data_IF_124534206710
#
_entry.id   IF_124534206710
#
_cell.length_a   1.000
_cell.length_b   1.000
_cell.length_c   1.000
_cell.angle_alpha   90.00
_cell.angle_beta   90.00
_cell.angle_gamma   90.00
#
_symmetry.space_group_name_H-M   'P 1'
#
loop_
_entity.id
_entity.type
_entity.pdbx_description
1 polymer ?
#
# COMPACT_ATOMS: atom_id res chain seq x y z
N UNK A 1 -21.91 -15.03 -11.18
CA UNK A 1 -21.72 -14.25 -10.42
C UNK A 1 -22.13 -15.28 -9.08
N UNK A 2 -21.74 -15.68 -7.56
CA UNK A 2 -21.99 -16.37 -6.91
C UNK A 2 -22.93 -15.21 -6.13
N UNK A 3 -24.32 -16.05 -5.99
CA UNK A 3 -25.84 -15.37 -5.39
C UNK A 3 -25.48 -14.36 -4.36
N UNK A 4 -24.41 -14.49 -3.49
CA UNK A 4 -24.49 -13.03 -2.45
C UNK A 4 -23.56 -12.57 -3.00
N UNK A 5 -22.72 -12.22 -4.09
CA UNK A 5 -22.22 -10.94 -4.71
C UNK A 5 -23.17 -10.72 -5.75
N UNK A 6 -24.06 -11.06 -6.15
CA UNK A 6 -24.88 -10.28 -7.09
C UNK A 6 -25.95 -9.98 -6.19
N UNK A 7 -26.60 -10.18 -4.71
CA UNK A 7 -26.86 -9.46 -3.76
C UNK A 7 -26.13 -8.27 -3.49
N UNK A 8 -24.96 -8.33 -3.24
CA UNK A 8 -23.97 -7.41 -2.56
C UNK A 8 -24.29 -6.23 -4.00
N UNK A 9 -23.94 -6.48 -5.45
CA UNK A 9 -24.21 -6.07 -6.38
C UNK A 9 -25.42 -5.16 -6.20
N UNK A 10 -26.47 -5.27 -6.13
CA UNK A 10 -27.78 -5.01 -5.82
C UNK A 10 -27.94 -4.03 -5.04
N UNK A 11 -27.47 -4.67 -3.70
CA UNK A 11 -27.22 -2.93 -3.11
C UNK A 11 -26.58 -1.97 -3.39
N UNK A 12 -25.19 -2.01 -3.96
CA UNK A 12 -24.11 -0.82 -4.45
C UNK A 12 -24.61 -0.54 -5.43
N UNK A 13 -25.17 -0.89 -6.22
CA UNK A 13 -25.75 -0.48 -7.93
C UNK A 13 -25.94 0.94 -7.79
N UNK A 14 -26.58 1.74 -7.64
CA UNK A 14 -26.29 3.15 -7.47
C UNK A 14 -25.86 3.94 -7.29
N UNK A 15 -24.64 3.40 -6.35
CA UNK A 15 -23.62 4.10 -6.33
C UNK A 15 -22.71 3.92 -7.27
N UNK A 16 -22.81 2.67 -7.86
CA UNK A 16 -22.01 2.54 -9.22
C UNK A 16 -22.10 3.31 -10.21
N UNK A 17 -23.25 3.16 -10.70
CA UNK A 17 -24.12 4.02 -11.71
C UNK A 17 -24.00 5.38 -11.57
N UNK A 18 -23.98 6.19 -10.24
CA UNK A 18 -23.80 7.04 -9.96
C UNK A 18 -22.36 7.39 -10.17
N UNK A 19 -21.69 6.84 -9.79
CA UNK A 19 -19.69 6.91 -10.14
C UNK A 19 -19.59 7.02 -11.84
N UNK A 20 -20.56 6.23 -12.16
CA UNK A 20 -20.11 6.24 -13.70
C UNK A 20 -20.53 7.29 -14.56
N UNK A 21 -21.91 7.50 -14.18
CA UNK A 21 -22.42 8.55 -14.78
C UNK A 21 -21.74 10.45 -14.55
N UNK A 22 -21.31 10.07 -13.41
CA UNK A 22 -20.27 11.26 -13.04
C UNK A 22 -18.81 11.37 -13.33
N UNK A 23 -18.57 10.36 -13.59
CA UNK A 23 -17.23 10.17 -14.62
C UNK A 23 -17.01 10.60 -15.88
N UNK A 24 -18.17 9.95 -16.46
CA UNK A 24 -18.65 9.83 -18.22
C UNK A 24 -19.15 11.29 -18.34
N UNK A 25 -19.07 11.91 -17.54
CA UNK A 25 -20.37 13.32 -17.96
C UNK A 25 -19.16 14.40 -17.49
N UNK A 26 -19.10 15.51 -18.28
CA UNK A 26 -18.57 16.95 -18.31
C UNK A 26 -18.91 18.05 -17.89
N UNK A 27 -20.13 18.28 -17.37
CA UNK A 27 -21.06 19.19 -16.52
C UNK A 27 -20.10 19.29 -15.20
N UNK A 28 -20.58 21.01 -14.79
CA UNK A 28 -20.11 21.24 -13.80
C UNK A 28 -20.02 20.17 -12.05
N UNK A 29 -21.71 19.79 -12.44
CA UNK A 29 -22.23 19.01 -11.52
C UNK A 29 -21.82 17.29 -11.37
N UNK A 30 -21.37 16.98 -12.93
CA UNK A 30 -20.35 15.79 -12.46
C UNK A 30 -19.09 16.21 -11.82
N UNK A 31 -18.49 17.02 -12.42
CA UNK A 31 -17.06 17.33 -11.99
C UNK A 31 -17.18 17.63 -10.19
N UNK A 32 -18.59 17.93 -9.46
CA UNK A 32 -18.62 18.39 -8.46
C UNK A 32 -18.84 16.90 -7.77
N UNK A 33 -19.69 15.91 -8.17
CA UNK A 33 -19.91 14.84 -7.79
C UNK A 33 -19.06 13.64 -7.67
N UNK A 34 -18.02 13.94 -8.60
CA UNK A 34 -16.43 13.29 -8.36
C UNK A 34 -15.85 13.40 -7.28
N UNK A 35 -15.66 14.88 -7.12
CA UNK A 35 -14.76 15.57 -5.96
C UNK A 35 -15.22 14.93 -4.74
N UNK A 36 -16.90 14.83 -4.76
CA UNK A 36 -17.80 14.13 -3.53
C UNK A 36 -16.93 12.85 -2.99
N UNK A 37 -17.44 12.20 -4.51
CA UNK A 37 -17.16 10.82 -4.10
C UNK A 37 -15.55 10.82 -3.47
N UNK A 38 -14.49 11.24 -4.31
CA UNK A 38 -13.38 11.16 -3.51
C UNK A 38 -12.65 11.76 -2.36
N UNK A 39 -13.65 12.80 -1.70
CA UNK A 39 -13.67 13.20 -0.53
C UNK A 39 -14.45 12.66 0.62
N UNK A 40 -14.81 12.30 0.82
CA UNK A 40 -16.25 11.20 1.38
C UNK A 40 -15.59 10.31 2.02
N UNK A 41 -15.78 10.06 2.72
CA UNK A 41 -16.02 8.87 4.17
C UNK A 41 -15.99 7.44 3.59
N UNK A 42 -15.17 6.79 3.95
CA UNK A 42 -15.97 5.26 3.91
C UNK A 42 -17.21 5.16 3.89
N UNK A 43 -17.61 4.17 2.97
CA UNK A 43 -19.33 3.75 3.47
C UNK A 43 -18.94 3.11 4.63
N UNK A 44 -18.08 2.34 5.22
CA UNK A 44 -18.24 1.70 6.88
C UNK A 44 -18.75 2.92 7.67
N UNK A 45 -17.95 4.05 7.59
CA UNK A 45 -18.21 5.07 8.50
C UNK A 45 -19.45 6.51 8.02
N UNK A 46 -20.12 5.78 6.99
CA UNK A 46 -20.88 6.68 6.45
C UNK A 46 -22.21 7.45 7.35
N UNK A 47 -22.34 6.91 8.07
CA UNK A 47 -23.58 7.21 9.18
C UNK A 47 -22.96 8.07 10.30
N UNK A 48 -21.77 8.07 10.05
CA UNK A 48 -21.01 8.81 11.47
C UNK A 48 -20.91 10.41 10.61
N UNK A 49 -21.18 10.91 9.70
CA UNK A 49 -20.80 12.10 9.13
C UNK A 49 -21.91 13.30 9.80
N UNK A 50 -21.31 14.18 9.86
CA UNK A 50 -22.46 15.49 10.35
C UNK A 50 -23.06 15.66 8.92
N UNK A 51 -24.52 16.10 8.86
CA UNK A 51 -25.24 16.03 7.77
C UNK A 51 -25.08 17.20 7.24
N UNK A 52 -24.91 16.39 5.68
CA UNK A 52 -24.31 17.52 4.42
C UNK A 52 -25.24 16.77 3.21
N UNK A 53 -26.34 17.55 3.35
CA UNK A 53 -27.57 17.12 2.25
C UNK A 53 -26.93 17.19 0.63
N UNK A 54 -26.12 15.42 0.35
CA UNK A 54 -26.68 15.78 -1.02
C UNK A 54 -27.29 14.55 -1.78
N UNK A 55 -27.31 14.50 -2.89
CA UNK A 55 -27.74 13.13 -3.62
C UNK A 55 -26.42 11.78 -3.28
N UNK A 56 -25.62 12.13 -2.99
CA UNK A 56 -24.47 11.56 -2.73
C UNK A 56 -24.46 10.90 -1.50
N UNK A 57 -24.58 11.39 -0.52
CA UNK A 57 -24.59 10.91 0.93
C UNK A 57 -25.68 10.40 1.03
N UNK A 58 -27.16 10.41 0.60
CA UNK A 58 -28.25 9.95 0.51
C UNK A 58 -28.06 8.75 -0.09
N UNK A 59 -27.46 8.43 -1.02
CA UNK A 59 -27.40 7.45 -1.46
C UNK A 59 -25.79 6.58 -1.24
N UNK A 60 -25.54 6.64 -0.81
CA UNK A 60 -24.37 6.30 0.42
C UNK A 60 -24.88 5.64 1.52
N UNK A 61 -25.74 6.48 2.05
CA UNK A 61 -26.36 5.78 3.67
C UNK A 61 -27.61 4.79 2.62
N UNK A 62 -28.31 5.00 1.96
CA UNK A 62 -29.08 3.78 1.47
C UNK A 62 -28.27 2.92 1.00
N UNK A 63 -27.47 2.35 0.08
CA UNK A 63 -26.65 1.60 -0.22
C UNK A 63 -25.86 0.58 1.04
N UNK A 64 -25.57 1.50 2.17
CA UNK A 64 -24.61 0.76 3.47
C UNK A 64 -26.14 0.42 4.08
N UNK A 65 -27.74 1.02 4.22
CA UNK A 65 -28.52 0.68 4.66
C UNK A 65 -28.92 -1.08 4.39
N UNK A 66 -28.96 -1.12 3.31
CA UNK A 66 -29.25 -1.98 2.19
C UNK A 66 -28.17 -3.50 2.13
N UNK A 67 -26.76 -3.15 2.81
CA UNK A 67 -26.14 -4.32 2.58
C UNK A 67 -26.30 -4.89 4.23
N UNK A 68 -26.47 -3.96 5.08
CA UNK A 68 -26.75 -4.19 6.96
C UNK A 68 -27.82 -4.59 7.15
N UNK A 69 -28.97 -4.47 6.35
CA UNK A 69 -30.19 -5.13 6.32
C UNK A 69 -30.53 -6.51 5.93
N UNK A 70 -29.07 -6.63 4.79
CA UNK A 70 -29.05 -8.03 4.51
C UNK A 70 -28.08 -9.00 5.13
N UNK A 71 -27.35 -8.64 6.11
CA UNK A 71 -25.78 -9.17 6.77
C UNK A 71 -24.68 -9.16 5.88
N UNK A 72 -25.08 -8.31 4.73
CA UNK A 72 -24.11 -8.29 3.86
C UNK A 72 -22.42 -7.38 4.01
N UNK A 73 -22.76 -6.70 4.77
CA UNK A 73 -21.39 -5.41 5.71
C UNK A 73 -20.62 -6.30 6.08
N UNK A 74 -20.51 -7.68 6.05
CA UNK A 74 -19.47 -8.28 6.82
C UNK A 74 -18.31 -8.44 6.35
N UNK A 75 -17.07 -8.55 7.10
CA UNK A 75 -15.82 -8.23 6.54
C UNK A 75 -15.63 -9.55 5.52
N UNK A 76 -15.56 -10.88 5.28
CA UNK A 76 -14.98 -11.67 4.71
C UNK A 76 -16.00 -11.14 3.03
N UNK A 77 -17.38 -9.99 2.88
CA UNK A 77 -17.47 -9.92 2.41
C UNK A 77 -17.53 -8.51 1.27
N UNK A 78 -17.52 -7.71 2.52
CA UNK A 78 -17.22 -6.19 1.86
C UNK A 78 -16.03 -5.46 2.24
N UNK A 79 -15.12 -5.83 2.40
CA UNK A 79 -13.93 -4.98 3.36
C UNK A 79 -13.47 -3.52 2.35
N UNK A 80 -13.27 -4.26 1.29
CA UNK A 80 -12.72 -3.32 0.34
C UNK A 80 -13.32 -1.99 0.21
N UNK A 81 -14.75 -2.71 0.11
CA UNK A 81 -15.81 -1.56 -0.45
C UNK A 81 -16.26 -0.74 0.68
N UNK A 82 -16.13 -1.40 1.34
CA UNK A 82 -16.71 -0.80 2.70
C UNK A 82 -15.79 1.04 3.39
N UNK A 83 -13.91 0.64 2.98
CA UNK A 83 -13.11 1.03 3.36
C UNK A 83 -12.41 2.15 2.13
N UNK A 84 -12.75 1.63 0.97
CA UNK A 84 -11.96 2.22 -0.02
C UNK A 84 -12.48 1.96 -1.23
N UNK A 85 -14.28 1.79 -1.42
CA UNK A 85 -14.41 2.27 -2.40
C UNK A 85 -14.96 3.68 -2.77
N UNK A 86 -14.99 4.62 -3.40
CA UNK A 86 -15.02 5.87 -3.74
C UNK A 86 -14.10 6.71 -3.36
N UNK A 87 -12.92 6.40 -2.58
CA UNK A 87 -11.51 7.07 -2.33
C UNK A 87 -10.80 6.85 -3.04
N UNK A 88 -9.86 5.12 -3.37
CA UNK A 88 -8.82 4.30 -3.53
C UNK A 88 -9.66 3.77 -5.38
N UNK A 89 -10.61 3.03 -5.17
CA UNK A 89 -11.54 2.37 -6.23
C UNK A 89 -12.38 2.88 -6.76
N UNK A 90 -13.18 2.85 -7.63
CA UNK A 90 -14.91 2.81 -8.27
C UNK A 90 -15.34 2.23 -7.03
N UNK A 91 -16.60 1.99 -7.15
CA UNK A 91 -17.00 1.23 -6.46
C UNK A 91 -17.46 -0.38 -6.87
N UNK A 92 -17.72 -0.37 -8.18
CA UNK A 92 -17.72 -1.43 -9.03
C UNK A 92 -15.95 -2.19 -9.19
N UNK A 93 -14.65 -1.23 -9.18
CA UNK A 93 -13.62 -1.53 -8.71
C UNK A 93 -13.12 -2.47 -7.30
N UNK A 94 -13.77 -1.92 -6.32
CA UNK A 94 -14.02 -2.33 -4.69
C UNK A 94 -14.90 -3.65 -4.95
N UNK A 95 -15.99 -3.53 -5.12
CA UNK A 95 -16.61 -4.88 -5.50
C UNK A 95 -16.01 -5.99 -6.07
N UNK A 96 -15.28 -5.94 -6.72
CA UNK A 96 -14.82 -6.76 -7.80
C UNK A 96 -13.54 -7.19 -6.62
N UNK A 97 -12.98 -6.58 -6.27
CA UNK A 97 -11.52 -6.75 -5.98
C UNK A 97 -12.07 -7.70 -4.67
N UNK A 98 -13.46 -7.58 -3.70
CA UNK A 98 -13.86 -8.39 -2.71
C UNK A 98 -14.35 -9.63 -2.95
N UNK A 99 -15.01 -9.68 -4.32
CA UNK A 99 -15.03 -10.84 -5.00
C UNK A 99 -14.32 -12.04 -4.90
N UNK A 100 -13.11 -10.95 -5.96
CA UNK A 100 -11.78 -12.33 -6.04
C UNK A 100 -11.04 -12.73 -4.56
N UNK A 101 -11.15 -11.97 -3.60
CA UNK A 101 -10.84 -11.97 -2.30
C UNK A 101 -11.78 -13.63 -1.51
N UNK A 102 -12.79 -13.46 -1.96
CA UNK A 102 -13.71 -13.76 -1.26
C UNK A 102 -13.45 -15.45 -1.49
N UNK A 103 -13.56 -15.28 -3.10
CA UNK A 103 -12.92 -16.59 -3.87
C UNK A 103 -11.81 -17.17 -3.67
N UNK A 104 -10.78 -16.86 -2.98
CA UNK A 104 -9.74 -17.07 -3.06
C UNK A 104 -9.68 -17.96 -1.51
N UNK A 105 -10.36 -17.40 0.01
CA UNK A 105 -10.53 -17.56 1.04
C UNK A 105 -11.68 -18.86 1.06
N UNK A 106 -12.58 -19.18 -0.20
CA UNK A 106 -12.81 -20.73 -0.77
C UNK A 106 -12.33 -21.47 -1.03
N UNK A 107 -11.10 -21.14 -1.37
CA UNK A 107 -10.27 -22.28 -2.48
C UNK A 107 -9.49 -22.66 -1.41
N UNK A 108 -8.61 -24.11 -2.16
CA UNK A 108 -7.57 -24.83 -1.51
C UNK A 108 -6.38 -23.90 -1.27
N UNK A 109 -5.57 -24.80 0.34
CA UNK A 109 -4.35 -23.53 0.31
C UNK A 109 -3.38 -23.37 -1.07
N UNK A 110 -3.37 -24.30 -2.05
CA UNK A 110 -2.45 -24.05 -3.26
C UNK A 110 -2.95 -23.00 -4.02
N UNK A 111 -4.26 -22.70 -4.15
CA UNK A 111 -4.95 -21.60 -4.87
C UNK A 111 -5.12 -20.29 -4.14
N UNK A 112 -5.05 -20.45 -2.96
CA UNK A 112 -5.79 -19.14 -1.94
C UNK A 112 -4.40 -18.33 -1.97
N UNK A 113 -3.51 -18.70 -1.91
CA UNK A 113 -2.40 -17.29 -2.17
C UNK A 113 -2.19 -16.84 -3.31
N UNK A 114 -2.15 -17.78 -4.56
CA UNK A 114 -2.84 -17.07 -5.86
C UNK A 114 -3.25 -16.64 -6.40
N UNK A 115 -4.48 -16.77 -6.12
CA UNK A 115 -6.18 -16.00 -5.88
C UNK A 115 -5.52 -14.68 -5.00
N UNK A 116 -5.47 -14.41 -3.85
CA UNK A 116 -4.97 -13.25 -3.27
C UNK A 116 -4.41 -12.78 -3.93
N UNK A 117 -3.28 -13.23 -4.79
CA UNK A 117 -2.06 -12.52 -5.16
C UNK A 117 -2.69 -11.61 -6.30
N UNK A 118 -3.75 -12.44 -7.16
CA UNK A 118 -4.28 -11.92 -8.15
C UNK A 118 -5.12 -10.63 -8.03
N UNK A 119 -5.32 -10.82 -6.60
CA UNK A 119 -6.81 -9.60 -6.22
C UNK A 119 -5.79 -8.63 -6.14
N UNK A 120 -4.61 -8.70 -4.76
CA UNK A 120 -4.01 -7.51 -4.37
C UNK A 120 -2.61 -7.05 -5.83
N UNK A 121 -2.45 -7.95 -6.87
CA UNK A 121 -1.45 -7.08 -8.00
C UNK A 121 -2.47 -6.35 -8.65
N UNK A 122 -3.82 -6.36 -8.92
CA UNK A 122 -4.86 -6.16 -9.47
C UNK A 122 -5.33 -4.57 -8.86
N UNK A 123 -5.55 -5.07 -7.37
CA UNK A 123 -5.76 -3.92 -6.75
C UNK A 123 -4.42 -2.68 -6.77
N UNK A 124 -3.04 -2.75 -6.84
CA UNK A 124 -1.96 -2.26 -7.35
C UNK A 124 -2.21 -1.86 -8.91
N UNK A 125 -2.77 -2.27 -9.47
CA UNK A 125 -2.69 -1.92 -10.80
C UNK A 125 -3.92 -0.80 -11.50
N UNK A 126 -5.36 -0.94 -10.31
CA UNK A 126 -6.08 0.24 -10.87
C UNK A 126 -6.26 1.09 -10.18
N UNK A 127 -5.71 1.46 -8.93
CA UNK A 127 -5.37 2.06 -7.68
C UNK A 127 -5.64 3.53 -8.30
N UNK A 128 -6.06 4.53 -7.42
CA UNK A 128 -6.30 6.04 -7.80
C UNK A 128 -5.80 6.84 -7.19
N UNK A 129 -4.30 6.64 -6.80
CA UNK A 129 -3.58 7.55 -6.25
C UNK A 129 -2.34 8.19 -6.43
N UNK A 130 -1.77 9.23 -5.70
CA UNK A 130 -1.25 10.45 -6.06
C UNK A 130 0.45 9.34 -6.51
N UNK A 131 0.80 9.25 -7.28
CA UNK A 131 2.00 8.82 -8.15
C UNK A 131 2.15 6.72 -7.75
N UNK A 132 0.77 6.43 -7.53
CA UNK A 132 0.53 4.95 -7.44
C UNK A 132 1.64 4.02 -6.25
N UNK A 133 2.47 4.46 -6.07
CA UNK A 133 2.95 3.61 -4.78
C UNK A 133 3.01 4.16 -3.62
N UNK A 134 2.47 5.52 -3.06
CA UNK A 134 2.20 5.83 -1.87
C UNK A 134 0.85 5.95 -1.23
N UNK A 135 0.12 5.05 -2.06
CA UNK A 135 -1.21 5.09 -1.10
C UNK A 135 -1.89 6.07 -0.40
N UNK A 136 -1.66 7.30 -0.98
CA UNK A 136 -2.33 8.88 -1.10
C UNK A 136 -3.61 8.82 -1.93
N UNK A 137 -4.56 9.21 -1.28
CA UNK A 137 -5.78 9.69 -1.93
C UNK A 137 -5.75 10.91 -3.02
N UNK A 138 -6.13 10.90 -3.90
CA UNK A 138 -6.02 12.08 -5.12
C UNK A 138 -6.63 13.43 -4.22
N UNK A 139 -5.68 14.56 -4.31
CA UNK A 139 -6.65 15.75 -3.92
C UNK A 139 -7.29 16.65 -5.17
N UNK A 140 -8.49 16.80 -4.81
CA UNK A 140 -9.25 16.97 -6.49
C UNK A 140 -9.00 19.04 -5.92
N UNK A 141 -9.14 19.23 -4.94
CA UNK A 141 -8.59 20.60 -5.11
C UNK A 141 -7.48 21.05 -4.82
N UNK A 142 -7.09 22.24 -5.52
CA UNK A 142 -5.94 22.83 -5.19
C UNK A 142 -5.59 23.39 -3.48
N UNK A 143 -4.68 24.37 -3.37
CA UNK A 143 -4.70 24.75 -2.17
C UNK A 143 -5.29 26.00 -1.90
N UNK A 144 -6.01 26.78 -3.07
CA UNK A 144 -7.31 28.05 -3.18
C UNK A 144 -8.39 27.35 -3.03
N UNK A 145 -8.32 25.79 -2.85
CA UNK A 145 -9.50 25.20 -2.98
C UNK A 145 -10.54 24.99 -4.44
N UNK A 146 -10.17 25.57 -5.05
CA UNK A 146 -10.77 25.81 -6.52
C UNK A 146 -10.11 23.80 -7.06
N UNK A 147 -10.88 23.90 -7.79
CA UNK A 147 -11.42 22.27 -8.46
C UNK A 147 -9.84 22.06 -9.63
N UNK A 148 -8.86 21.25 -9.86
CA UNK A 148 -8.19 20.93 -10.31
C UNK A 148 -9.22 20.48 -11.99
N UNK A 149 -8.69 21.27 -13.02
CA UNK A 149 -8.87 21.41 -14.47
C UNK A 149 -8.96 19.57 -14.95
N UNK A 150 -8.09 19.57 -14.97
CA UNK A 150 -8.24 18.17 -15.64
C UNK A 150 -8.47 16.75 -14.71
N UNK A 151 -9.54 17.52 -13.44
CA UNK A 151 -10.11 15.83 -12.49
C UNK A 151 -10.48 14.92 -12.95
N UNK A 152 -11.88 15.09 -13.83
CA UNK A 152 -12.17 13.98 -14.48
C UNK A 152 -11.46 12.89 -15.12
N UNK A 153 -10.60 13.42 -16.17
CA UNK A 153 -9.12 12.81 -16.92
C UNK A 153 -8.63 12.11 -16.03
N UNK A 154 -7.74 12.73 -15.28
CA UNK A 154 -6.86 12.74 -13.69
C UNK A 154 -7.95 11.09 -13.25
N UNK A 155 -8.77 11.54 -12.62
CA UNK A 155 -10.06 10.06 -12.04
C UNK A 155 -10.28 9.09 -12.74
N UNK A 156 -10.72 9.16 -13.90
CA UNK A 156 -11.56 8.55 -14.89
C UNK A 156 -10.42 7.35 -15.60
N UNK A 157 -9.39 8.27 -15.88
CA UNK A 157 -8.44 7.35 -16.40
C UNK A 157 -7.96 5.75 -15.98
N UNK A 158 -7.77 5.80 -14.28
CA UNK A 158 -7.65 4.34 -13.58
C UNK A 158 -9.04 3.84 -13.24
N UNK A 159 -9.86 4.99 -12.79
CA UNK A 159 -11.26 4.14 -12.35
C UNK A 159 -12.56 3.35 -13.08
N UNK A 160 -12.15 3.50 -14.59
CA UNK A 160 -12.55 3.77 -15.78
C UNK A 160 -11.93 1.94 -16.31
N UNK A 161 -10.77 1.41 -15.63
CA UNK A 161 -10.18 0.45 -15.85
C UNK A 161 -11.36 -0.94 -15.58
N UNK A 162 -11.06 -1.59 -16.23
CA UNK A 162 -12.01 -3.07 -16.02
C UNK A 162 -11.13 -4.18 -15.35
N UNK A 163 -11.97 -3.90 -13.96
CA UNK A 163 -11.09 -4.95 -12.91
C UNK A 163 -10.70 -6.90 -13.18
N UNK A 164 -11.58 -7.19 -13.69
CA UNK A 164 -11.55 -8.09 -14.83
C UNK A 164 -10.58 -8.60 -15.56
N UNK A 165 -10.67 -7.50 -16.16
CA UNK A 165 -9.53 -7.76 -17.30
C UNK A 165 -8.24 -7.67 -16.76
N UNK A 166 -8.18 -7.08 -15.90
CA UNK A 166 -6.96 -6.66 -15.17
C UNK A 166 -6.67 -8.16 -14.49
N UNK A 167 -7.32 -8.65 -13.51
CA UNK A 167 -7.13 -9.64 -13.01
C UNK A 167 -6.39 -10.83 -14.11
N UNK A 168 -7.34 -11.35 -15.24
CA UNK A 168 -7.09 -11.83 -16.20
C UNK A 168 -5.79 -11.79 -16.54
N UNK A 169 -5.43 -10.40 -16.76
CA UNK A 169 -3.97 -10.50 -17.12
C UNK A 169 -2.73 -10.55 -16.02
N UNK A 170 -3.07 -10.41 -15.02
CA UNK A 170 -1.93 -11.07 -13.99
C UNK A 170 -2.22 -12.34 -13.66
N UNK A 171 -3.42 -13.23 -13.97
CA UNK A 171 -3.62 -14.64 -14.06
C UNK A 171 -2.12 -14.93 -14.96
N UNK A 172 -2.22 -14.30 -16.23
CA UNK A 172 -1.56 -14.65 -17.78
C UNK A 172 -0.05 -14.99 -17.12
N UNK A 173 0.05 -13.56 -16.53
CA UNK A 173 1.54 -12.94 -15.97
C UNK A 173 2.24 -13.86 -15.33
N UNK A 174 1.48 -14.31 -14.44
CA UNK A 174 1.87 -15.12 -12.94
C UNK A 174 2.52 -17.09 -13.89
N UNK A 175 1.40 -17.20 -14.64
CA UNK A 175 1.67 -18.63 -14.98
C UNK A 175 2.21 -18.43 -16.28
N UNK A 176 3.22 -17.45 -17.10
CA UNK A 176 4.45 -17.23 -17.27
C UNK A 176 5.57 -16.91 -16.96
N UNK A 177 5.38 -16.39 -15.51
CA UNK A 177 6.55 -16.29 -14.70
C UNK A 177 7.13 -17.38 -13.83
N UNK A 178 6.45 -18.49 -14.11
CA UNK A 178 7.56 -19.76 -13.47
C UNK A 178 8.29 -20.43 -14.02
N UNK A 179 9.18 -19.86 -13.66
CA UNK A 179 10.71 -19.69 -14.71
C UNK A 179 11.70 -20.34 -13.91
N UNK A 180 11.62 -21.51 -12.38
CA UNK A 180 12.66 -21.74 -11.91
C UNK A 180 12.42 -23.18 -11.42
N UNK A 181 14.06 -24.30 -11.90
CA UNK A 181 14.24 -25.02 -11.18
C UNK A 181 14.33 -25.20 -9.76
N UNK A 182 14.52 -24.14 -9.34
CA UNK A 182 14.81 -24.33 -8.10
C UNK A 182 13.49 -24.12 -6.54
N UNK A 183 13.40 -24.99 -5.78
CA UNK A 183 12.83 -24.75 -4.70
C UNK A 183 12.77 -22.96 -4.48
N UNK A 184 11.79 -22.29 -3.72
CA UNK A 184 11.79 -21.50 -3.12
C UNK A 184 10.88 -21.55 -2.07
N UNK A 185 10.83 -20.90 -0.98
CA UNK A 185 9.91 -20.79 0.16
C UNK A 185 9.50 -19.85 0.37
N UNK A 186 8.57 -19.01 0.40
CA UNK A 186 7.97 -17.90 0.93
C UNK A 186 7.62 -18.07 2.24
N UNK A 187 7.73 -17.07 2.97
CA UNK A 187 7.80 -17.18 4.74
C UNK A 187 6.96 -15.86 5.40
N UNK A 188 6.06 -15.57 6.45
CA UNK A 188 5.21 -14.46 6.56
C UNK A 188 5.86 -14.99 7.92
N UNK A 189 6.91 -14.12 8.54
CA UNK A 189 7.38 -14.03 9.61
C UNK A 189 8.20 -13.02 10.08
N UNK A 190 8.70 -12.84 11.76
CA UNK A 190 9.87 -12.14 12.26
C UNK A 190 10.76 -12.40 11.26
N UNK A 191 11.69 -11.43 11.02
CA UNK A 191 13.32 -11.69 10.28
C UNK A 191 14.04 -13.21 11.27
N UNK A 192 13.86 -12.24 12.65
CA UNK A 192 14.88 -12.97 13.89
C UNK A 192 14.69 -14.37 14.35
N UNK A 193 13.21 -14.45 14.14
CA UNK A 193 12.59 -15.64 13.99
C UNK A 193 13.19 -16.57 12.85
N UNK A 194 13.09 -15.91 11.68
CA UNK A 194 13.88 -16.65 10.62
C UNK A 194 14.76 -17.02 11.01
N UNK A 195 15.73 -16.21 11.14
CA UNK A 195 17.45 -16.78 11.16
C UNK A 195 17.48 -17.76 12.19
N UNK A 196 16.95 -17.81 13.08
CA UNK A 196 16.62 -18.06 14.66
C UNK A 196 16.44 -20.13 13.99
N UNK A 197 15.41 -20.02 13.10
CA UNK A 197 15.24 -21.06 12.22
C UNK A 197 15.75 -21.84 11.74
N UNK A 198 15.97 -21.01 10.58
CA UNK A 198 16.41 -21.34 9.55
C UNK A 198 18.26 -20.83 8.87
N UNK A 199 18.44 -19.89 9.70
CA UNK A 199 20.14 -19.19 9.53
C UNK A 199 21.00 -20.19 9.08
N UNK A 200 21.15 -21.06 9.90
CA UNK A 200 22.08 -22.32 9.89
C UNK A 200 22.32 -23.19 8.31
N UNK A 201 21.16 -23.21 8.01
CA UNK A 201 21.21 -23.72 6.44
C UNK A 201 21.40 -22.28 4.93
N UNK A 202 20.91 -21.81 5.69
CA UNK A 202 21.60 -20.20 4.46
C UNK A 202 23.23 -19.90 4.14
N UNK A 203 23.35 -20.11 3.11
CA UNK A 203 25.03 -19.81 2.50
C UNK A 203 25.28 -17.91 2.57
N UNK A 204 24.18 -17.30 2.29
CA UNK A 204 24.03 -15.88 2.44
C UNK A 204 23.13 -15.42 2.59
N UNK A 205 23.09 -14.05 3.69
CA UNK A 205 21.92 -13.80 3.66
C UNK A 205 21.71 -12.03 3.26
N UNK A 206 20.42 -12.15 2.04
CA UNK A 206 20.39 -10.74 1.61
C UNK A 206 19.06 -10.34 2.32
N UNK A 207 19.53 -8.69 3.07
CA UNK A 207 18.65 -7.71 3.75
C UNK A 207 18.51 -6.48 3.30
N UNK A 208 17.24 -6.17 2.91
CA UNK A 208 16.72 -4.73 2.40
C UNK A 208 16.04 -3.97 3.47
N UNK A 209 16.11 -3.78 5.07
CA UNK A 209 15.29 -3.46 5.99
C UNK A 209 15.19 -1.87 5.60
N UNK A 210 13.92 -1.16 5.85
CA UNK A 210 13.32 0.07 5.79
C UNK A 210 14.33 1.11 6.30
N UNK A 211 15.13 1.99 5.90
CA UNK A 211 16.21 2.98 6.49
C UNK A 211 15.82 4.22 6.49
N UNK A 212 14.77 4.85 6.18
CA UNK A 212 13.89 6.38 6.40
C UNK A 212 13.23 5.90 7.83
N UNK A 213 12.67 7.19 7.93
CA UNK A 213 11.31 7.72 9.05
C UNK A 213 10.27 6.92 8.63
N UNK A 214 9.94 6.93 6.77
CA UNK A 214 8.67 6.44 6.16
C UNK A 214 8.67 5.02 6.74
N UNK A 215 6.84 5.18 7.54
CA UNK A 215 7.11 3.33 7.57
C UNK A 215 6.05 2.49 6.89
N UNK A 216 6.58 1.74 6.11
CA UNK A 216 6.15 0.97 4.95
C UNK A 216 4.46 0.61 5.21
N UNK A 217 4.30 0.56 6.27
CA UNK A 217 3.01 0.15 6.61
C UNK A 217 2.01 1.29 6.38
N UNK A 218 2.30 2.31 6.20
CA UNK A 218 1.39 3.38 5.39
C UNK A 218 1.64 3.38 3.82
N UNK A 219 2.18 2.51 3.32
CA UNK A 219 1.83 2.70 1.62
C UNK A 219 1.28 1.03 1.47
N UNK A 220 1.37 0.34 2.34
CA UNK A 220 0.95 -0.89 1.86
C UNK A 220 -0.49 -1.16 3.26
N UNK A 221 -1.49 0.30 3.53
CA UNK A 221 -2.27 -0.15 4.25
C UNK A 221 -3.58 -0.27 3.38
N UNK A 222 -3.40 0.23 2.52
CA UNK A 222 -4.62 -0.84 1.63
C UNK A 222 -4.63 -2.32 1.53
N UNK A 223 -3.77 -2.55 0.78
CA UNK A 223 -3.47 -4.04 0.59
C UNK A 223 -3.63 -4.52 1.99
N UNK A 224 -3.25 -4.60 2.80
CA UNK A 224 -2.73 -5.37 4.03
C UNK A 224 -4.24 -5.23 4.91
N UNK A 225 -5.46 -4.04 5.10
CA UNK A 225 -6.54 -3.87 5.11
C UNK A 225 -7.26 -4.89 4.34
N UNK A 226 -7.32 -4.97 2.56
CA UNK A 226 -7.55 -5.86 2.04
C UNK A 226 -7.46 -7.07 2.28
N UNK A 227 -6.32 -7.40 2.94
CA UNK A 227 -5.47 -8.94 3.28
C UNK A 227 -6.12 -9.85 4.32
N UNK A 228 -6.10 -8.78 5.25
CA UNK A 228 -6.58 -9.33 6.83
C UNK A 228 -7.71 -9.47 6.29
N UNK A 229 -8.73 -8.87 5.86
CA UNK A 229 -10.41 -8.83 5.72
C UNK A 229 -11.03 -8.64 7.32
N UNK A 230 -10.91 -7.84 8.13
CA UNK A 230 -11.22 -7.03 9.29
C UNK A 230 -11.76 -5.57 9.24
N UNK A 231 -12.23 -5.69 10.23
CA UNK A 231 -12.87 -4.43 10.37
C UNK A 231 -12.01 -3.38 11.45
N UNK A 232 -10.86 -2.34 11.31
CA UNK A 232 -9.93 -1.30 11.79
C UNK A 232 -10.39 -0.32 11.76
N UNK A 233 -10.29 -0.18 13.20
CA UNK A 233 -10.01 1.40 13.64
C UNK A 233 -9.05 2.26 12.68
N UNK A 234 -9.81 2.97 12.38
CA UNK A 234 -8.90 4.39 11.49
C UNK A 234 -8.85 5.08 12.04
N UNK A 235 -7.94 5.86 12.09
CA UNK A 235 -6.90 6.68 12.58
C UNK A 235 -7.54 7.79 12.44
N UNK A 236 -7.26 9.07 12.96
CA UNK A 236 -7.70 10.02 13.27
C UNK A 236 -6.48 11.03 13.56
N UNK A 237 -6.97 12.31 12.67
CA UNK A 237 -6.26 13.44 12.47
C UNK A 237 -6.87 15.07 12.93
N UNK A 238 -6.31 15.66 13.96
CA UNK A 238 -6.92 17.13 14.54
C UNK A 238 -6.71 17.70 13.31
N UNK A 239 -7.61 18.61 13.18
CA UNK A 239 -7.35 20.12 11.72
C UNK A 239 -8.23 21.10 12.61
N UNK A 240 -7.64 22.43 12.38
CA UNK A 240 -8.52 23.57 12.94
C UNK A 240 -9.01 23.11 14.31
N UNK A 241 -8.63 22.03 15.21
CA UNK A 241 -9.07 22.03 16.23
C UNK A 241 -10.18 20.47 16.58
N UNK A 242 -10.10 20.32 14.77
CA UNK A 242 -12.20 19.64 14.93
C UNK A 242 -10.81 18.02 14.59
N UNK A 243 -11.84 16.95 15.06
CA UNK A 243 -11.22 15.31 15.14
C UNK A 243 -11.43 14.92 13.76
N UNK A 244 -11.08 14.17 12.81
CA UNK A 244 -11.59 14.05 11.47
C UNK A 244 -10.76 12.67 11.53
N UNK A 245 -11.93 11.95 10.54
CA UNK A 245 -10.24 10.15 9.71
C UNK A 245 -9.61 10.86 9.25
N UNK A 246 -8.21 10.51 9.14
CA UNK A 246 -7.20 10.05 8.46
C UNK A 246 -7.64 10.45 6.53
N UNK A 247 -7.33 11.38 6.37
CA UNK A 247 -7.82 11.00 4.65
C UNK A 247 -7.58 9.53 4.06
N UNK A 248 -6.28 9.14 5.00
CA UNK A 248 -5.42 7.80 4.13
C UNK A 248 -6.76 6.81 4.21
N UNK A 249 -7.55 7.27 5.50
CA UNK A 249 -8.21 5.40 6.24
C UNK A 249 -7.51 4.41 6.54
N UNK A 250 -5.83 4.74 7.37
CA UNK A 250 -5.12 4.43 7.77
C UNK A 250 -5.51 3.49 8.81
N UNK A 251 -5.17 1.94 9.37
CA UNK A 251 -5.62 1.36 10.62
C UNK A 251 -4.46 2.09 11.59
N UNK A 252 -5.18 1.81 12.55
CA UNK A 252 -4.53 2.30 14.16
C UNK A 252 -3.08 1.41 14.43
N UNK A 253 -3.80 0.21 13.87
CA UNK A 253 -2.73 -0.48 14.37
C UNK A 253 -1.64 -1.10 13.39
N UNK A 254 -1.56 -0.38 12.66
CA UNK A 254 -0.30 -0.68 11.67
C UNK A 254 1.07 -1.30 12.28
N UNK A 255 1.91 -1.98 11.47
CA UNK A 255 3.52 -2.05 12.24
C UNK A 255 4.10 -1.28 11.76
N UNK A 256 5.14 -0.81 13.07
CA UNK A 256 6.12 0.33 13.13
C UNK A 256 7.28 -0.81 13.06
N UNK A 257 8.07 -0.96 12.04
CA UNK A 257 9.13 -1.12 11.93
C UNK A 257 10.34 -0.34 12.91
N UNK A 258 10.92 -1.51 13.52
CA UNK A 258 12.23 -0.62 14.52
C UNK A 258 13.13 -0.52 14.05
N UNK A 259 13.45 -0.74 12.28
CA UNK A 259 14.71 -0.23 11.38
C UNK A 259 13.74 1.36 11.20
N UNK A 260 12.94 1.58 11.31
CA UNK A 260 11.96 3.23 11.04
C UNK A 260 12.40 4.12 12.12
N UNK A 261 12.62 3.39 13.15
CA UNK A 261 12.43 4.74 14.22
C UNK A 261 13.97 4.64 14.68
N UNK A 262 14.43 6.05 14.82
CA UNK A 262 15.57 6.46 15.22
C UNK A 262 16.41 5.74 16.81
N UNK A 263 15.31 5.69 17.65
CA UNK A 263 16.08 5.44 18.53
C UNK A 263 16.09 4.13 18.74
N UNK A 264 15.18 3.38 17.91
CA UNK A 264 15.20 1.72 18.26
C UNK A 264 16.35 0.77 16.73
N UNK A 265 16.45 1.62 15.98
CA UNK A 265 17.12 1.59 14.57
C UNK A 265 18.66 0.75 14.86
N UNK A 266 19.52 0.92 15.58
CA UNK A 266 20.90 1.12 15.84
C UNK A 266 20.47 -0.32 16.63
N UNK A 267 19.46 -0.29 17.32
CA UNK A 267 19.31 -1.93 18.16
C UNK A 267 18.70 -2.80 16.96
N UNK A 268 18.42 -2.68 16.28
CA UNK A 268 17.61 -3.38 15.02
C UNK A 268 18.77 -3.80 14.31
N UNK A 269 19.37 -2.84 13.58
CA UNK A 269 20.80 -2.65 12.70
C UNK A 269 21.71 -3.78 13.66
N UNK A 270 22.09 -4.14 14.89
CA UNK A 270 22.67 -4.69 15.54
C UNK A 270 22.56 -6.10 15.80
N UNK A 271 21.13 -6.11 16.05
CA UNK A 271 20.24 -8.02 16.55
C UNK A 271 20.74 -8.38 14.88
N UNK A 272 20.13 -8.07 14.00
CA UNK A 272 20.74 -8.11 12.14
C UNK A 272 21.84 -8.50 12.29
N UNK A 273 23.16 -7.46 12.67
CA UNK A 273 24.38 -8.27 12.72
C UNK A 273 24.45 -10.02 13.33
N UNK A 274 24.22 -9.51 14.53
CA UNK A 274 24.67 -10.44 15.51
C UNK A 274 23.90 -11.97 15.16
N UNK A 275 22.02 -11.86 14.88
CA UNK A 275 21.74 -12.89 14.47
C UNK A 275 21.90 -13.50 13.17
N UNK A 276 22.73 -12.93 12.21
CA UNK A 276 23.19 -13.80 11.18
C UNK A 276 25.01 -14.24 11.21
N UNK A 277 25.23 -13.44 12.08
CA UNK A 277 26.85 -13.62 12.52
C UNK A 277 27.13 -15.12 13.16
N UNK A 278 25.58 -14.90 14.35
CA UNK A 278 25.37 -15.96 15.54
C UNK A 278 25.66 -17.44 14.26
N UNK A 279 24.66 -17.54 13.34
CA UNK A 279 24.46 -18.45 12.05
C UNK A 279 26.00 -18.98 11.04
N UNK A 280 27.21 -18.16 11.31
CA UNK A 280 28.47 -18.22 10.36
C UNK A 280 27.32 -17.76 8.96
N UNK A 281 26.90 -16.82 9.10
CA UNK A 281 26.13 -16.89 7.52
C UNK A 281 26.66 -15.51 6.96
N UNK A 282 27.49 -15.03 5.87
CA UNK A 282 27.52 -13.70 5.38
C UNK A 282 26.44 -13.10 4.98
N UNK A 283 26.64 -11.99 5.30
CA UNK A 283 25.10 -11.04 5.50
C UNK A 283 25.78 -9.24 3.84
N UNK A 284 24.79 -9.33 3.07
CA UNK A 284 25.05 -8.51 2.47
C UNK A 284 23.66 -7.69 2.31
N UNK A 285 23.98 -6.39 2.87
CA UNK A 285 22.69 -5.38 3.47
C UNK A 285 23.18 -4.33 2.56
N UNK A 286 21.20 -3.76 1.75
CA UNK A 286 21.42 -2.72 1.02
C UNK A 286 20.87 -1.75 1.55
N UNK A 287 21.28 -0.52 1.53
CA UNK A 287 21.52 0.69 1.61
C UNK A 287 21.60 2.15 1.07
N UNK A 288 20.60 3.24 1.19
CA UNK A 288 21.11 3.97 0.67
C UNK A 288 21.78 4.92 1.39
N UNK A 289 22.60 5.56 0.94
CA UNK A 289 23.87 6.42 2.08
C UNK A 289 22.97 7.82 2.18
N UNK A 290 23.34 8.51 3.35
CA UNK A 290 22.32 9.87 2.89
C UNK A 290 23.77 11.15 3.85
N UNK A 291 23.83 12.24 2.54
CA UNK A 291 25.04 13.11 3.39
C UNK A 291 24.38 14.28 4.03
N UNK A 292 24.64 14.45 4.92
CA UNK A 292 24.15 16.33 5.30
C UNK A 292 24.39 17.34 4.37
N UNK A 293 23.06 17.91 4.06
CA UNK A 293 23.25 19.10 2.93
C UNK A 293 22.71 17.99 1.81
N UNK A 294 22.38 17.24 1.46
CA UNK A 294 21.87 16.46 -0.42
C UNK A 294 20.94 16.67 -0.25
N UNK A 295 19.98 17.23 0.30
CA UNK A 295 18.22 17.63 -0.07
C UNK A 295 17.67 16.71 0.93
N UNK A 296 18.00 15.42 0.99
CA UNK A 296 17.31 13.99 0.79
C UNK A 296 16.66 13.56 2.36
N UNK A 297 15.57 12.94 2.25
CA UNK A 297 14.85 12.23 3.69
C UNK A 297 15.80 11.66 4.75
N UNK A 298 15.83 12.37 5.44
CA UNK A 298 17.34 11.87 6.79
C UNK A 298 16.94 10.34 7.14
N UNK A 299 18.20 9.76 7.06
CA UNK A 299 18.13 8.13 7.81
C UNK A 299 18.49 7.90 9.05
N UNK A 300 17.99 6.98 9.57
CA UNK A 300 17.66 7.13 10.41
C UNK A 300 19.15 6.62 11.22
N UNK A 301 19.60 5.71 10.95
CA UNK A 301 21.35 5.25 11.13
C UNK A 301 22.23 5.87 10.15
N UNK A 302 23.03 6.19 10.35
CA UNK A 302 24.65 6.95 9.00
C UNK A 302 24.84 5.69 8.58
N UNK A 303 25.58 5.70 7.71
CA UNK A 303 26.13 4.73 7.06
C UNK A 303 27.74 4.52 8.05
N UNK A 304 28.66 5.41 8.73
CA UNK A 304 29.09 5.21 9.29
C UNK A 304 29.08 4.12 10.59
N UNK A 305 27.88 4.44 11.52
CA UNK A 305 27.70 3.70 12.74
C UNK A 305 27.01 2.59 11.95
N UNK A 306 26.38 2.16 10.86
CA UNK A 306 26.48 0.40 10.10
C UNK A 306 27.71 -0.14 9.84
N UNK A 307 28.69 0.19 9.70
CA UNK A 307 29.75 -0.18 9.72
C UNK A 307 30.73 -0.65 10.54
N UNK A 308 30.49 0.57 11.91
CA UNK A 308 30.83 0.56 13.15
C UNK A 308 29.89 -0.83 14.01
N UNK A 309 28.77 -1.18 13.34
CA UNK A 309 27.75 -1.76 14.52
C UNK A 309 28.44 -2.91 13.50
N UNK A 310 28.59 -3.68 12.19
CA UNK A 310 28.74 -4.32 11.44
C UNK A 310 30.14 -5.06 12.22
N UNK A 311 31.12 -3.98 12.08
CA UNK A 311 32.96 -4.39 12.46
C UNK A 311 32.68 -5.46 13.78
N UNK A 312 31.62 -5.32 14.87
CA UNK A 312 31.93 -6.04 16.10
C UNK A 312 31.35 -7.07 15.82
N UNK A 313 30.74 -7.42 14.84
CA UNK A 313 30.06 -9.01 14.46
C UNK A 313 31.03 -9.98 13.51
N UNK A 314 31.63 -8.85 12.51
CA UNK A 314 32.14 -9.93 11.21
C UNK A 314 33.69 -9.12 11.18
N UNK A 315 34.30 -9.61 11.03
CA UNK A 315 36.02 -9.59 11.08
C UNK A 315 36.13 -8.81 9.88
N UNK A 316 35.38 -9.14 8.57
CA UNK A 316 35.19 -7.92 6.96
C UNK A 316 34.35 -7.64 6.85
N UNK A 317 34.48 -6.36 6.67
CA UNK A 317 32.88 -5.26 6.46
C UNK A 317 33.33 -4.44 4.74
N UNK A 318 32.52 -4.98 3.96
CA UNK A 318 33.72 -3.94 2.59
C UNK A 318 32.07 -3.13 2.68
N UNK A 319 32.43 -2.17 2.27
CA UNK A 319 31.37 -0.92 1.08
C UNK A 319 31.39 -1.31 -0.03
N UNK A 320 30.73 -1.81 -0.85
CA UNK A 320 30.30 -1.83 -2.20
C UNK A 320 29.11 -0.86 -3.31
N UNK A 321 30.06 0.13 -3.58
CA UNK A 321 28.28 1.07 -4.33
C UNK A 321 27.77 0.39 -5.24
N UNK A 322 26.66 0.75 -5.79
CA UNK A 322 25.68 0.41 -6.87
C UNK A 322 26.05 1.34 -7.65
N UNK A 323 26.96 0.99 -8.79
CA UNK A 323 26.96 1.50 -10.25
C UNK A 323 25.76 1.53 -10.87
N UNK A 324 25.36 2.78 -11.89
CA UNK A 324 24.46 3.45 -12.73
C UNK A 324 22.97 3.55 -12.30
N UNK A 325 22.77 3.66 -10.57
CA UNK A 325 22.28 4.02 -10.40
C UNK A 325 21.61 5.35 -9.95
N UNK A 326 21.13 6.43 -10.46
CA UNK A 326 20.96 7.70 -10.35
C UNK A 326 19.41 7.33 -9.45
N UNK A 327 18.87 8.24 -8.79
CA UNK A 327 17.95 8.67 -8.27
C UNK A 327 17.93 10.07 -8.20
N UNK A 328 17.09 10.19 -9.48
CA UNK A 328 16.93 11.72 -9.85
C UNK A 328 15.56 11.94 -10.56
N UNK A 329 14.50 11.79 -11.11
CA UNK A 329 13.74 12.79 -12.14
C UNK A 329 12.50 13.09 -11.51
N UNK A 330 12.86 14.48 -11.00
CA UNK A 330 11.89 15.08 -10.92
C UNK A 330 10.80 16.37 -12.05
N UNK A 331 10.29 15.98 -12.27
CA UNK A 331 9.61 17.03 -13.55
C UNK A 331 9.34 18.28 -13.50
N UNK A 332 9.86 18.98 -12.53
CA UNK A 332 10.07 20.28 -11.80
C UNK A 332 11.46 20.67 -12.26
N UNK A 333 12.65 21.66 -12.83
CA UNK A 333 13.39 22.38 -13.10
C UNK A 333 13.70 23.12 -11.49
N UNK A 334 12.92 23.28 -10.86
CA UNK A 334 13.04 24.23 -9.68
C UNK A 334 13.07 23.04 -7.82
N UNK A 335 13.03 22.46 -8.38
CA UNK A 335 13.10 21.20 -7.11
C UNK A 335 14.22 19.92 -8.17
N UNK A 336 15.50 20.20 -8.92
CA UNK A 336 16.41 19.51 -8.97
C UNK A 336 17.20 19.23 -7.47
N UNK A 337 17.12 18.29 -6.79
CA UNK A 337 18.41 18.11 -5.90
C UNK A 337 19.53 17.87 -6.79
N UNK A 338 21.00 17.87 -6.18
CA UNK A 338 22.06 17.59 -6.68
C UNK A 338 22.15 16.21 -7.04
N UNK A 339 22.80 15.77 -8.14
CA UNK A 339 22.79 14.62 -8.97
C UNK A 339 23.88 14.04 -8.12
N UNK A 340 23.17 12.05 -7.50
CA UNK A 340 24.41 11.75 -7.35
C UNK A 340 24.81 10.86 -8.27
N UNK A 341 25.99 10.32 -7.47
CA UNK A 341 27.32 8.98 -8.53
C UNK A 341 26.91 7.87 -7.44
N UNK A 342 26.06 8.03 -6.38
CA UNK A 342 25.70 6.78 -5.57
C UNK A 342 24.58 6.64 -5.11
N UNK A 343 23.70 5.93 -5.34
CA UNK A 343 22.24 6.24 -5.14
C UNK A 343 22.10 4.60 -3.74
N UNK A 344 22.65 3.92 -3.81
CA UNK A 344 22.33 2.96 -3.01
C UNK A 344 24.06 2.15 -2.63
N UNK A 345 24.30 1.48 -1.57
CA UNK A 345 25.71 0.72 -1.44
C UNK A 345 25.03 -0.54 -0.96
N UNK A 346 26.01 -1.87 -1.10
CA UNK A 346 25.61 -3.05 -0.46
C UNK A 346 26.79 -2.75 0.90
N UNK A 347 26.74 -2.98 1.80
CA UNK A 347 27.89 -3.38 2.91
C UNK A 347 27.65 -5.29 2.98
N UNK A 348 28.79 -5.52 2.84
CA UNK A 348 29.27 -6.92 2.55
C UNK A 348 30.11 -7.46 3.40
N UNK A 349 29.54 -8.29 4.76
CA UNK A 349 29.89 -9.09 5.64
C UNK A 349 30.76 -10.28 5.53
N UNK A 350 31.76 -10.48 6.10
CA UNK A 350 32.48 -11.41 5.85
C UNK A 350 33.31 -12.32 7.01
N UNK A 351 33.24 -13.59 6.77
CA UNK A 351 33.62 -14.11 8.43
C UNK A 351 35.89 -14.09 7.70
#
# INVERSE_FOLDING_TARGET
MNEVYQEIYECIRPLCEYERSSIDGISKDNVNAIVEIVESYPLATCLSIPNKNSIFNELQKECYLRLNEKGLDLPQFTTTLRYFGGVYFSYYQAFILDMILYLSDRSNDESKDFIKAIALSSASSIVNTVGKQFAQPIRPRNKDGSIKKNLNSLIGRDRNLDPIKIAKSWIHKYKLNVNSNYNSIALRMDYQEALDTYGKNFSVVYADPPYTRDHYSRFYHVLETMSLRDEPVITTSTRHGIKELSRGFYREERHQSPFCIRSLAPKAFENLFKSTSSCNTPLVLSYSPHEEGDGTHPRVVSTKNLIELASAYYPSVEVIPVEGITHNKFNKRDLMLEQRNIAEIFLKCTF
#
